data_IF_888762433981
#
_entry.id   IF_888762433981
#
_cell.length_a   1.000
_cell.length_b   1.000
_cell.length_c   1.000
_cell.angle_alpha   90.00
_cell.angle_beta   90.00
_cell.angle_gamma   90.00
#
_symmetry.space_group_name_H-M   'P 1'
#
loop_
_entity.id
_entity.type
_entity.pdbx_description
1 polymer ?
#
# COMPACT_ATOMS: atom_id res chain seq x y z
N UNK A 1 42.28 -61.39 -4.92
CA UNK A 1 41.12 -61.94 -5.62
C UNK A 1 40.47 -61.14 -5.84
N UNK A 2 39.83 -61.12 -7.33
CA UNK A 2 38.97 -60.25 -7.95
C UNK A 2 39.14 -59.21 -8.35
N UNK A 3 39.10 -58.54 -9.36
CA UNK A 3 38.66 -57.37 -10.38
C UNK A 3 38.18 -56.53 -9.90
N UNK A 4 37.83 -55.44 -10.51
CA UNK A 4 37.08 -54.73 -10.98
C UNK A 4 37.02 -53.12 -11.71
N UNK A 5 37.47 -52.91 -12.91
CA UNK A 5 36.58 -52.52 -13.61
C UNK A 5 36.79 -51.18 -13.99
N UNK A 6 36.71 -50.53 -15.27
CA UNK A 6 37.38 -49.22 -16.06
C UNK A 6 35.59 -48.63 -16.12
N UNK A 7 35.51 -47.63 -16.08
CA UNK A 7 34.60 -46.45 -16.61
C UNK A 7 34.40 -45.15 -16.86
N UNK A 8 35.33 -44.96 -17.90
CA UNK A 8 34.50 -43.22 -18.58
C UNK A 8 33.51 -43.23 -18.62
N UNK A 9 32.89 -42.04 -17.81
CA UNK A 9 31.71 -41.76 -18.33
C UNK A 9 31.56 -39.88 -19.11
N UNK A 10 31.21 -40.20 -20.20
CA UNK A 10 31.65 -38.61 -20.69
C UNK A 10 29.86 -38.39 -20.53
N UNK A 11 29.48 -37.08 -20.34
CA UNK A 11 28.15 -36.71 -19.84
C UNK A 11 28.17 -35.40 -20.63
N UNK A 12 27.77 -35.75 -22.25
CA UNK A 12 26.88 -35.01 -22.79
C UNK A 12 25.81 -34.22 -22.20
N UNK A 13 26.18 -32.57 -21.97
CA UNK A 13 25.02 -32.01 -21.55
C UNK A 13 24.26 -31.35 -23.11
N UNK A 14 23.39 -32.42 -23.53
CA UNK A 14 22.08 -32.10 -24.15
C UNK A 14 21.12 -30.51 -23.16
N UNK A 15 21.38 -29.37 -23.91
CA UNK A 15 20.48 -28.74 -23.61
C UNK A 15 18.89 -28.84 -24.37
N UNK A 16 18.09 -28.79 -23.88
CA UNK A 16 17.20 -28.23 -23.91
C UNK A 16 15.70 -27.90 -23.04
N UNK A 17 15.14 -26.43 -23.05
CA UNK A 17 13.92 -26.42 -22.15
C UNK A 17 13.62 -24.94 -22.17
N UNK A 18 13.35 -23.97 -22.37
CA UNK A 18 12.64 -24.09 -23.23
C UNK A 18 11.21 -22.79 -22.46
N UNK A 19 10.67 -21.82 -23.45
CA UNK A 19 9.84 -20.90 -22.45
C UNK A 19 8.66 -21.03 -21.96
N UNK A 20 8.37 -20.21 -20.95
CA UNK A 20 6.73 -20.27 -20.78
C UNK A 20 6.92 -18.84 -19.93
N UNK A 21 6.89 -17.23 -20.48
CA UNK A 21 6.34 -16.85 -19.64
C UNK A 21 4.88 -16.26 -19.03
N UNK A 22 4.75 -17.39 -17.78
CA UNK A 22 3.17 -17.57 -17.01
C UNK A 22 3.48 -15.50 -16.62
N UNK A 23 2.76 -14.83 -17.36
CA UNK A 23 2.34 -13.49 -16.66
C UNK A 23 1.20 -14.15 -16.09
N UNK A 24 1.71 -14.40 -14.32
CA UNK A 24 0.99 -14.30 -13.74
C UNK A 24 0.24 -13.06 -13.66
N UNK A 25 -1.29 -12.82 -14.21
CA UNK A 25 -1.81 -11.90 -13.73
C UNK A 25 -2.80 -11.91 -12.66
N UNK A 26 -2.18 -12.41 -11.19
CA UNK A 26 -2.18 -12.17 -10.05
C UNK A 26 -3.19 -10.53 -10.00
N UNK A 27 -4.63 -10.32 -9.92
CA UNK A 27 -4.63 -9.16 -9.50
C UNK A 27 -3.58 -8.54 -9.05
N UNK A 28 -3.11 -7.15 -9.07
CA UNK A 28 -2.23 -6.25 -7.93
C UNK A 28 -2.79 -5.76 -7.09
N UNK A 29 -2.74 -6.04 -6.20
CA UNK A 29 -3.44 -5.76 -4.92
C UNK A 29 -2.64 -4.19 -4.39
N UNK A 30 -3.63 -3.31 -4.59
CA UNK A 30 -3.04 -1.90 -4.81
C UNK A 30 -2.25 -1.94 -3.06
N UNK A 31 -0.79 -1.29 -3.16
CA UNK A 31 -0.80 -1.24 -1.62
C UNK A 31 -1.45 -0.63 -0.45
N UNK A 32 -1.26 -1.24 0.29
CA UNK A 32 -2.41 -0.68 1.58
C UNK A 32 -1.03 0.17 1.98
N UNK A 33 -1.89 1.35 2.56
CA UNK A 33 -0.62 2.53 3.23
C UNK A 33 -1.50 2.90 4.41
N UNK A 34 -0.78 3.75 5.68
CA UNK A 34 -1.04 4.27 6.55
C UNK A 34 -0.79 5.50 7.12
N UNK A 35 -1.96 6.25 7.17
CA UNK A 35 -1.67 7.87 7.46
C UNK A 35 -2.47 8.03 8.92
N UNK A 36 -1.62 9.22 9.04
CA UNK A 36 -2.42 10.19 10.35
C UNK A 36 -3.04 11.21 10.13
N UNK A 37 -4.33 11.40 10.89
CA UNK A 37 -4.99 12.48 11.55
C UNK A 37 -4.67 13.30 12.02
N UNK A 38 -3.74 14.42 12.12
CA UNK A 38 -3.47 15.14 13.60
C UNK A 38 -3.44 16.88 13.64
N UNK A 39 -4.39 16.98 15.03
CA UNK A 39 -4.29 18.01 15.31
C UNK A 39 -4.38 17.78 16.92
N UNK A 40 -3.47 17.11 17.31
CA UNK A 40 -3.66 15.81 18.79
C UNK A 40 -4.19 14.63 17.77
N UNK A 41 -3.70 13.20 18.33
CA UNK A 41 -4.23 12.17 17.74
C UNK A 41 -5.88 12.49 17.66
N UNK A 42 -6.56 12.09 16.33
CA UNK A 42 -8.29 12.24 16.45
C UNK A 42 -8.61 11.03 16.38
N UNK A 43 -9.25 10.60 17.34
CA UNK A 43 -10.07 9.37 17.38
C UNK A 43 -11.31 9.24 16.85
N UNK A 44 -11.71 8.01 16.18
CA UNK A 44 -13.48 8.49 15.52
C UNK A 44 -13.82 9.15 14.35
N UNK A 45 -12.67 9.65 14.07
CA UNK A 45 -13.10 10.34 12.83
C UNK A 45 -13.30 9.94 11.44
N UNK A 46 -14.46 10.02 10.72
CA UNK A 46 -14.86 8.91 9.58
C UNK A 46 -13.87 9.16 8.16
N UNK A 47 -13.74 8.05 7.75
CA UNK A 47 -12.74 8.36 6.27
C UNK A 47 -12.80 7.79 5.13
N UNK A 48 -13.02 7.31 3.75
CA UNK A 48 -13.54 6.86 2.83
C UNK A 48 -12.92 6.86 1.53
N UNK A 49 -12.25 6.12 1.00
CA UNK A 49 -11.66 6.31 -0.07
C UNK A 49 -11.87 5.50 -1.02
N UNK A 50 -11.64 5.04 -2.24
CA UNK A 50 -11.90 4.40 -3.02
C UNK A 50 -11.96 2.41 -2.85
N UNK A 51 -10.50 2.29 -2.17
CA UNK A 51 -10.46 1.09 -1.43
C UNK A 51 -10.47 1.10 0.13
N UNK A 52 -10.60 1.95 0.39
CA UNK A 52 -11.03 2.26 1.88
C UNK A 52 -11.57 2.75 2.58
N UNK A 53 -12.74 2.42 3.58
CA UNK A 53 -13.22 3.39 4.48
C UNK A 53 -13.07 2.94 6.17
N UNK A 54 -13.47 3.70 7.05
CA UNK A 54 -13.46 3.50 8.80
C UNK A 54 -13.56 4.48 9.17
N UNK A 55 -12.89 4.37 10.80
CA UNK A 55 -12.87 5.46 11.37
C UNK A 55 -11.36 5.42 12.10
N UNK A 56 -10.39 6.52 11.90
CA UNK A 56 -9.41 6.49 12.80
C UNK A 56 -9.69 6.06 14.31
N UNK A 57 -8.14 5.37 14.15
CA UNK A 57 -7.61 5.03 15.39
C UNK A 57 -7.77 5.71 17.07
N UNK A 58 -7.51 5.25 17.56
CA UNK A 58 -6.91 6.41 19.31
C UNK A 58 -5.87 7.05 18.64
N UNK A 59 -4.73 7.14 18.07
CA UNK A 59 -3.52 7.10 17.21
C UNK A 59 -3.76 8.16 16.36
N UNK A 60 -5.02 8.31 15.46
CA UNK A 60 -5.53 8.85 14.55
C UNK A 60 -5.24 8.45 13.37
N UNK A 61 -4.63 6.89 12.99
CA UNK A 61 -4.10 5.93 12.21
C UNK A 61 -5.39 5.77 10.96
N UNK A 62 -5.43 5.81 9.84
CA UNK A 62 -6.20 5.42 9.13
C UNK A 62 -5.55 5.07 7.61
N UNK A 63 -6.11 3.97 6.73
CA UNK A 63 -5.74 3.25 6.04
C UNK A 63 -6.26 4.03 4.63
N UNK A 64 -5.16 3.79 3.69
CA UNK A 64 -5.48 4.25 2.16
C UNK A 64 -4.66 3.68 1.37
N UNK A 65 -4.68 3.92 -0.28
CA UNK A 65 -3.74 3.51 -1.33
C UNK A 65 -3.32 4.30 -2.03
N UNK A 66 -1.98 4.79 -1.99
CA UNK A 66 -1.07 5.92 -2.68
C UNK A 66 -1.71 6.38 -4.03
N UNK A 67 -2.20 7.52 -4.05
CA UNK A 67 -3.07 8.33 -5.34
C UNK A 67 -4.24 7.96 -5.10
N UNK A 68 -4.83 7.43 -3.86
CA UNK A 68 -6.22 7.45 -3.83
C UNK A 68 -6.59 9.21 -2.77
N UNK A 69 -7.75 9.67 -3.76
CA UNK A 69 -8.39 11.05 -2.36
C UNK A 69 -9.13 10.31 -1.63
N UNK A 70 -9.17 10.80 -0.08
CA UNK A 70 -9.74 10.13 1.36
C UNK A 70 -10.24 11.61 1.60
N UNK A 71 -11.67 10.94 1.89
CA UNK A 71 -12.66 11.90 2.82
C UNK A 71 -12.80 11.72 3.47
N UNK A 72 -12.51 12.86 4.31
CA UNK A 72 -12.63 12.93 6.14
C UNK A 72 -14.32 13.58 6.08
N UNK A 73 -14.81 13.00 7.14
CA UNK A 73 -16.32 13.38 7.62
C UNK A 73 -16.25 12.91 9.23
N UNK A 74 -17.71 14.00 9.79
CA UNK A 74 -17.66 13.75 11.26
C UNK A 74 -19.57 13.44 10.86
N UNK A 75 -20.21 12.44 11.07
CA UNK A 75 -21.97 12.05 10.64
C UNK A 75 -22.29 12.43 9.38
N UNK A 76 -22.73 13.33 8.82
CA UNK A 76 -23.31 14.00 7.89
C UNK A 76 -22.41 15.20 7.27
N UNK A 77 -21.00 15.44 8.23
CA UNK A 77 -20.41 17.29 7.57
C UNK A 77 -19.00 16.52 7.07
N UNK A 78 -19.19 16.67 5.58
CA UNK A 78 -17.41 16.76 5.21
C UNK A 78 -16.65 17.23 5.78
N UNK A 79 -15.32 17.14 6.10
CA UNK A 79 -13.98 18.46 6.53
C UNK A 79 -13.56 18.94 5.50
N UNK A 80 -13.17 17.67 4.56
CA UNK A 80 -12.57 18.03 3.22
C UNK A 80 -12.03 16.33 2.55
N UNK A 81 -11.08 16.78 1.82
CA UNK A 81 -10.75 15.66 1.34
C UNK A 81 -9.00 15.94 0.80
N UNK A 82 -8.30 14.97 0.73
CA UNK A 82 -6.79 14.95 0.31
C UNK A 82 -6.45 13.60 -0.89
N UNK A 83 -5.63 14.12 -1.34
CA UNK A 83 -4.75 13.14 -2.48
C UNK A 83 -3.49 12.66 -1.69
N UNK A 84 -3.48 11.46 -1.30
CA UNK A 84 -2.19 11.25 -0.68
C UNK A 84 -1.64 9.87 -1.18
N UNK A 85 -0.17 10.42 -1.72
CA UNK A 85 0.75 9.95 -2.39
C UNK A 85 1.72 8.92 -1.93
N UNK A 86 1.97 9.93 -0.15
CA UNK A 86 2.98 8.95 0.36
C UNK A 86 2.53 8.05 1.49
N UNK A 87 3.36 7.07 1.75
CA UNK A 87 2.97 6.50 3.24
C UNK A 87 3.48 7.05 4.52
N UNK A 88 2.88 7.08 5.63
CA UNK A 88 2.95 7.99 7.01
C UNK A 88 2.78 9.01 6.63
N UNK A 89 2.16 9.56 5.78
CA UNK A 89 1.45 11.66 5.98
C UNK A 89 0.73 11.93 6.89
N UNK A 90 1.36 13.05 7.52
CA UNK A 90 0.13 13.26 8.37
C UNK A 90 -0.70 14.61 7.81
N UNK A 91 -1.72 14.20 7.89
CA UNK A 91 -3.04 15.10 7.83
C UNK A 91 -3.49 15.87 8.96
N UNK A 92 -3.20 17.58 8.66
CA UNK A 92 -4.27 17.91 9.54
C UNK A 92 -5.40 18.76 8.89
N UNK A 93 -6.42 19.06 9.80
CA UNK A 93 -7.55 19.88 9.44
C UNK A 93 -7.19 20.91 8.46
N UNK A 94 -5.79 21.91 8.87
CA UNK A 94 -5.70 22.52 7.95
C UNK A 94 -5.44 22.38 6.38
N UNK A 95 -4.70 20.77 6.39
CA UNK A 95 -4.63 20.42 4.80
C UNK A 95 -5.97 20.04 4.24
N UNK A 96 -7.05 19.78 4.71
CA UNK A 96 -8.31 19.83 4.01
C UNK A 96 -9.13 20.76 3.65
N UNK A 97 -8.56 22.22 4.07
CA UNK A 97 -9.51 23.45 3.79
C UNK A 97 -8.06 24.26 2.37
N UNK A 98 -8.76 24.38 1.11
CA UNK A 98 -8.33 25.34 0.18
C UNK A 98 -7.97 26.92 0.70
N UNK A 99 -6.33 27.12 0.55
CA UNK A 99 -6.02 28.12 1.23
C UNK A 99 -6.35 28.48 2.82
N UNK A 100 -6.47 27.21 3.40
CA UNK A 100 -5.99 27.53 5.12
C UNK A 100 -4.57 28.48 5.19
N UNK A 101 -4.72 29.35 6.03
CA UNK A 101 -3.47 30.38 6.43
C UNK A 101 -3.58 30.10 8.19
N UNK A 102 -2.58 30.05 8.75
CA UNK A 102 -2.86 31.03 10.18
C UNK A 102 -2.41 32.36 9.99
N UNK A 103 -3.65 32.67 10.46
CA UNK A 103 -3.77 34.31 10.45
C UNK A 103 -3.10 34.53 11.96
N UNK A 104 -1.98 35.54 11.95
CA UNK A 104 -0.53 35.60 13.07
C UNK A 104 -1.40 37.10 13.86
#
# INVERSE_FOLDING_TARGET
MKSFILSVFLLLVSGCSGGGGTSNTTPQTAATNVGMFVDGPVHGLEYSSKSHSGSTDSSGFFYFTSGEEVTFKIGSITLGKRSITTANSLITPLDLVTGGTVDD
#
